data_IF_232368519990
#
_entry.id   IF_232368519990
#
_cell.length_a   1.000
_cell.length_b   1.000
_cell.length_c   1.000
_cell.angle_alpha   90.00
_cell.angle_beta   90.00
_cell.angle_gamma   90.00
#
_symmetry.space_group_name_H-M   'P 1'
#
loop_
_entity.id
_entity.type
_entity.pdbx_description
1 polymer ?
#
# COMPACT_ATOMS: atom_id res chain seq x y z
N UNK A 1 -8.74 18.82 -5.58
CA UNK A 1 -8.58 17.68 -5.70
C UNK A 1 -9.58 16.54 -4.60
N UNK A 2 -10.46 15.74 -5.05
CA UNK A 2 -10.95 14.51 -4.59
C UNK A 2 -10.54 13.77 -4.77
N UNK A 3 -11.09 12.61 -3.84
CA UNK A 3 -10.48 11.57 -3.43
C UNK A 3 -9.93 10.62 -4.55
N UNK A 4 -11.33 10.38 -5.55
CA UNK A 4 -10.93 9.42 -6.34
C UNK A 4 -9.78 10.27 -7.64
N UNK A 5 -9.12 11.70 -7.78
CA UNK A 5 -8.54 12.42 -7.96
C UNK A 5 -6.77 11.54 -7.84
N UNK A 6 -6.90 11.47 -6.35
CA UNK A 6 -5.74 11.20 -5.51
C UNK A 6 -5.54 9.86 -5.47
N UNK A 7 -6.06 9.08 -5.56
CA UNK A 7 -6.43 7.37 -5.54
C UNK A 7 -5.65 7.34 -6.99
N UNK A 8 -6.50 7.94 -8.24
CA UNK A 8 -5.72 7.77 -9.08
C UNK A 8 -3.81 8.41 -10.32
N UNK A 9 -3.57 9.32 -9.20
CA UNK A 9 -2.45 9.66 -9.19
C UNK A 9 -1.76 8.61 -8.40
N UNK A 10 -1.46 8.21 -6.64
CA UNK A 10 -1.15 7.32 -6.46
C UNK A 10 -1.21 6.56 -7.35
N UNK A 11 -2.24 5.82 -7.42
CA UNK A 11 -2.00 4.37 -8.49
C UNK A 11 -1.05 4.25 -10.06
N UNK A 12 -1.49 5.48 -10.53
CA UNK A 12 -0.45 5.83 -12.10
C UNK A 12 1.25 6.01 -11.66
N UNK A 13 1.39 6.29 -10.34
CA UNK A 13 3.00 6.59 -10.22
C UNK A 13 3.56 4.94 -9.44
N UNK A 14 2.62 4.60 -8.77
CA UNK A 14 2.84 2.93 -8.85
C UNK A 14 3.06 1.99 -9.64
N UNK A 15 1.81 2.61 -10.32
CA UNK A 15 1.98 1.23 -11.82
C UNK A 15 3.13 1.70 -12.78
N UNK A 16 3.58 3.07 -12.61
CA UNK A 16 4.88 3.55 -13.75
C UNK A 16 5.89 2.99 -12.56
N UNK A 17 6.21 2.97 -11.61
CA UNK A 17 6.79 2.28 -10.99
C UNK A 17 7.18 0.99 -10.73
N UNK A 18 6.28 0.42 -10.64
CA UNK A 18 6.06 -1.20 -10.07
C UNK A 18 5.16 -1.98 -10.91
N UNK A 19 4.20 -1.31 -11.62
CA UNK A 19 3.40 -2.37 -12.07
C UNK A 19 2.11 -3.03 -11.64
N UNK A 20 1.48 -3.59 -11.70
CA UNK A 20 0.14 -3.72 -11.22
C UNK A 20 -0.12 -4.45 -9.68
N UNK A 21 0.66 -4.74 -9.73
CA UNK A 21 0.77 -5.39 -8.46
C UNK A 21 1.92 -5.33 -7.58
N UNK A 22 2.17 -5.36 -6.25
CA UNK A 22 3.85 -4.62 -5.46
C UNK A 22 3.78 -6.04 -4.87
N UNK A 23 4.90 -6.46 -4.38
CA UNK A 23 5.27 -7.51 -3.64
C UNK A 23 6.17 -7.27 -2.12
N UNK A 24 6.83 -7.62 -1.69
CA UNK A 24 7.08 -7.95 -0.42
C UNK A 24 7.94 -6.75 -0.03
N UNK A 25 9.01 -6.13 -0.66
CA UNK A 25 9.52 -5.53 0.20
C UNK A 25 8.85 -3.95 -0.24
N UNK A 26 8.87 -4.30 -1.68
CA UNK A 26 7.86 -2.79 -2.29
C UNK A 26 7.12 -2.45 -1.61
N UNK A 27 5.53 -3.54 -1.02
CA UNK A 27 4.50 -3.62 -0.43
C UNK A 27 5.00 -2.72 0.90
N UNK A 28 5.97 -3.71 1.05
CA UNK A 28 6.43 -2.84 2.97
C UNK A 28 6.50 -1.64 3.17
N UNK A 29 6.93 -0.73 1.82
CA UNK A 29 7.47 0.38 1.97
C UNK A 29 6.28 1.22 1.48
N UNK A 30 5.68 0.83 0.70
CA UNK A 30 4.45 1.66 0.30
C UNK A 30 3.05 1.48 1.41
N UNK A 31 3.09 0.72 2.33
CA UNK A 31 2.41 0.37 3.77
C UNK A 31 2.78 1.48 4.94
N UNK A 32 3.98 1.44 4.55
CA UNK A 32 4.27 2.50 5.56
C UNK A 32 5.53 1.37 6.91
N UNK A 33 5.64 0.16 6.45
CA UNK A 33 6.80 -0.95 7.71
C UNK A 33 7.81 -0.07 7.46
N UNK A 34 8.41 -0.03 8.83
CA UNK A 34 10.02 0.57 8.62
C UNK A 34 10.74 -0.18 8.39
N UNK A 35 9.98 -1.95 8.80
CA UNK A 35 11.28 -2.91 7.84
C UNK A 35 10.78 -3.88 7.19
N UNK A 36 11.29 -5.06 6.83
CA UNK A 36 10.49 -6.14 5.83
C UNK A 36 10.09 -7.19 7.25
N UNK A 37 10.53 -6.76 8.50
CA UNK A 37 10.68 -7.92 9.34
C UNK A 37 9.43 -7.45 9.98
N UNK A 38 8.94 -6.11 10.12
CA UNK A 38 7.85 -5.60 11.04
C UNK A 38 6.40 -5.88 9.86
N UNK A 39 6.78 -5.72 8.29
CA UNK A 39 6.11 -6.45 7.79
C UNK A 39 5.24 -7.92 7.64
N UNK A 40 6.33 -8.74 7.91
CA UNK A 40 6.20 -10.02 8.00
C UNK A 40 5.29 -9.69 9.18
N UNK A 41 5.78 -9.61 10.71
CA UNK A 41 4.92 -9.87 11.97
C UNK A 41 3.75 -9.02 11.46
N UNK A 42 3.45 -8.23 10.69
CA UNK A 42 2.07 -8.06 10.61
C UNK A 42 0.97 -8.77 9.78
N UNK A 43 2.11 -9.10 8.85
CA UNK A 43 1.00 -10.64 7.73
C UNK A 43 0.78 -11.53 8.24
N UNK A 44 1.56 -12.25 10.00
CA UNK A 44 1.86 -13.30 9.84
C UNK A 44 0.43 -13.10 11.25
N UNK A 45 0.32 -11.92 11.53
CA UNK A 45 -0.97 -11.45 12.27
C UNK A 45 -2.38 -11.46 11.48
N UNK A 46 -1.90 -11.20 10.40
CA UNK A 46 -3.00 -11.02 9.64
C UNK A 46 -3.89 -9.53 9.96
N UNK A 47 -3.14 -8.48 10.05
CA UNK A 47 -3.32 -7.16 10.33
C UNK A 47 -3.12 -6.18 8.84
N UNK A 48 -2.35 -6.64 8.23
CA UNK A 48 -2.12 -5.74 6.62
C UNK A 48 -3.25 -4.91 6.41
N UNK A 49 -3.04 -3.51 6.09
CA UNK A 49 -4.60 -2.51 5.74
C UNK A 49 -4.89 -3.21 4.53
N UNK A 50 -4.36 -4.04 3.60
CA UNK A 50 -4.91 -4.54 2.36
C UNK A 50 -5.06 -5.66 2.15
N UNK A 51 -5.75 -6.21 1.22
CA UNK A 51 -5.87 -7.81 0.92
C UNK A 51 -4.65 -8.32 0.34
N UNK A 52 -4.41 -9.49 0.60
CA UNK A 52 -2.55 -9.67 0.22
C UNK A 52 -2.92 -11.46 -0.23
N UNK A 53 -2.18 -11.95 -1.24
CA UNK A 53 -2.71 -13.09 -1.96
C UNK A 53 -1.62 -13.86 -2.46
N UNK A 54 -1.60 -15.12 -2.68
CA UNK A 54 -0.26 -15.46 -3.55
C UNK A 54 -0.62 -16.07 -4.17
N UNK A 55 0.22 -15.88 -5.33
CA UNK A 55 0.08 -16.23 -6.66
C UNK A 55 0.78 -17.53 -6.99
N UNK A 56 0.06 -19.01 -7.68
CA UNK A 56 0.80 -20.16 -7.66
C UNK A 56 2.34 -19.54 -8.68
N UNK A 57 3.06 -20.59 -7.74
CA UNK A 57 4.47 -20.66 -8.52
C UNK A 57 5.37 -19.41 -8.47
N UNK A 58 5.06 -18.14 -7.55
CA UNK A 58 5.75 -17.15 -7.21
C UNK A 58 5.73 -16.81 -5.27
N UNK A 59 7.02 -16.91 -5.24
CA UNK A 59 7.26 -16.63 -3.87
C UNK A 59 6.85 -15.56 -3.42
N UNK A 60 6.41 -15.13 -2.34
CA UNK A 60 5.94 -14.01 -1.52
C UNK A 60 4.31 -13.89 -1.46
N UNK A 61 4.44 -12.77 -0.88
CA UNK A 61 2.74 -11.96 -1.19
C UNK A 61 2.46 -11.37 -1.89
N UNK A 62 1.74 -10.36 -2.40
CA UNK A 62 1.16 -9.74 -3.22
C UNK A 62 0.38 -8.48 -2.95
N UNK A 63 -0.11 -7.76 -3.30
CA UNK A 63 -1.41 -7.07 -2.86
C UNK A 63 -1.38 -6.11 -4.61
N UNK A 64 -2.92 -5.67 -5.16
CA UNK A 64 -2.86 -4.84 -6.09
C UNK A 64 -2.74 -3.28 -6.08
N UNK A 65 -1.50 -3.19 -6.80
CA UNK A 65 -1.86 -1.45 -6.64
C UNK A 65 -2.24 -0.51 -6.46
N UNK A 66 -3.62 -1.19 -7.07
CA UNK A 66 -4.49 0.27 -7.35
C UNK A 66 -5.47 0.11 -5.63
N UNK A 67 -5.44 -1.38 -4.74
CA UNK A 67 -5.98 -1.21 -3.63
C UNK A 67 -4.97 -0.59 -2.60
N UNK A 68 -3.81 -0.68 -3.04
CA UNK A 68 -2.65 0.32 -1.71
C UNK A 68 -2.69 1.66 -2.22
N UNK A 69 -3.05 2.18 -3.42
CA UNK A 69 -3.03 3.80 -3.87
C UNK A 69 -4.67 4.00 -3.36
N UNK A 70 -6.01 3.31 -2.64
CA UNK A 70 -6.79 3.65 -2.29
C UNK A 70 -6.98 3.61 -0.83
N UNK A 71 -5.91 2.94 -0.15
CA UNK A 71 -5.66 2.57 1.19
C UNK A 71 -4.99 3.86 1.56
N UNK A 72 -3.76 4.30 0.68
CA UNK A 72 -2.75 5.45 0.97
C UNK A 72 -4.03 6.77 1.00
N UNK A 73 -4.52 7.10 0.03
CA UNK A 73 -5.68 8.18 0.10
C UNK A 73 -6.54 8.12 0.88
N UNK A 74 -7.28 6.79 1.47
CA UNK A 74 -7.94 7.30 2.70
C UNK A 74 -7.27 7.39 4.07
N UNK A 75 -5.49 6.90 4.08
CA UNK A 75 -5.22 7.26 5.14
C UNK A 75 -5.05 9.12 5.76
N UNK A 76 -4.97 9.18 4.24
CA UNK A 76 -4.35 11.16 4.76
C UNK A 76 -5.87 11.67 4.90
N UNK A 77 -6.80 11.04 4.29
CA UNK A 77 -8.31 12.06 4.74
C UNK A 77 -8.78 11.43 5.94
N UNK A 78 -8.28 10.17 6.55
CA UNK A 78 -8.78 10.18 8.08
C UNK A 78 -7.93 10.07 8.64
N UNK A 79 -6.61 10.44 8.70
CA UNK A 79 -5.28 10.54 9.38
C UNK A 79 -5.82 12.07 10.62
N UNK A 80 -6.27 11.30 12.40
CA UNK A 80 -5.94 12.62 13.38
C UNK A 80 -5.33 13.11 13.30
N UNK A 81 -4.05 13.51 12.68
CA UNK A 81 -2.71 14.52 12.31
C UNK A 81 -3.75 15.38 11.68
N UNK A 82 -3.87 16.55 12.70
CA UNK A 82 -4.71 17.94 10.93
C UNK A 82 -2.75 18.35 10.87
N UNK A 83 -3.15 18.46 9.85
CA UNK A 83 -1.85 19.51 9.05
C UNK A 83 -1.70 20.68 8.97
N UNK A 84 -0.75 21.58 9.76
CA UNK A 84 -1.34 22.97 9.44
C UNK A 84 -0.10 22.83 8.19
N UNK A 85 -1.21 24.30 7.77
CA UNK A 85 -0.26 24.52 6.44
C UNK A 85 1.46 24.42 6.32
N UNK A 86 1.84 24.40 5.54
CA UNK A 86 3.22 23.80 5.63
C UNK A 86 3.86 24.81 5.37
#
# INVERSE_FOLDING_TARGET
MTESDLVERIESSLMQEYGPILSNETLSKCLGYPSLNAFRKALSRNILPVKVFAIPNRSGKFALTREVAIWLASQRDNSPYKEKSL
#
